data_IF_594732160702
#
_entry.id   IF_594732160702
#
_cell.length_a   1.000
_cell.length_b   1.000
_cell.length_c   1.000
_cell.angle_alpha   90.00
_cell.angle_beta   90.00
_cell.angle_gamma   90.00
#
_symmetry.space_group_name_H-M   'P 1'
#
loop_
_entity.id
_entity.type
_entity.pdbx_description
1 polymer ?
#
# COMPACT_ATOMS: atom_id res chain seq x y z
N UNK A 1 -3.19 -33.66 12.54
CA UNK A 1 -3.47 -33.36 11.58
C UNK A 1 -4.98 -32.89 11.57
N UNK A 2 -4.49 -30.94 11.85
CA UNK A 2 -5.40 -30.13 11.95
C UNK A 2 -6.17 -29.77 11.13
N UNK A 3 -7.58 -30.06 11.33
CA UNK A 3 -8.68 -30.44 10.13
C UNK A 3 -8.96 -28.82 9.53
N UNK A 4 -8.72 -28.61 8.05
CA UNK A 4 -9.83 -27.69 7.01
C UNK A 4 -10.81 -26.91 7.22
N UNK A 5 -11.37 -27.17 8.12
CA UNK A 5 -12.71 -26.67 8.23
C UNK A 5 -12.98 -25.14 8.31
N UNK A 6 -13.03 -24.46 6.59
CA UNK A 6 -13.29 -23.29 6.16
C UNK A 6 -13.36 -23.29 4.43
N UNK A 7 -13.41 -23.98 3.86
CA UNK A 7 -13.13 -23.53 2.32
C UNK A 7 -14.56 -23.56 1.32
N UNK A 8 -15.66 -23.22 1.91
CA UNK A 8 -16.52 -22.88 0.95
C UNK A 8 -16.18 -21.44 0.39
N UNK A 9 -15.83 -20.76 0.92
CA UNK A 9 -15.19 -19.04 -0.12
C UNK A 9 -14.37 -19.37 -0.76
N UNK A 10 -13.63 -20.44 -0.57
CA UNK A 10 -12.46 -20.64 -1.99
C UNK A 10 -12.82 -21.09 -3.12
N UNK A 11 -14.01 -21.69 -3.28
CA UNK A 11 -14.06 -22.53 -4.47
C UNK A 11 -14.39 -21.57 -6.11
N UNK A 12 -13.91 -21.31 -6.89
CA UNK A 12 -13.61 -20.50 -8.20
C UNK A 12 -12.83 -19.01 -7.95
N UNK A 13 -11.85 -19.47 -6.83
CA UNK A 13 -10.95 -18.86 -7.36
C UNK A 13 -9.94 -19.37 -8.71
N UNK A 14 -9.22 -18.50 -9.64
CA UNK A 14 -8.20 -18.67 -10.04
C UNK A 14 -7.15 -19.02 -9.22
N UNK A 15 -5.72 -19.37 -10.09
CA UNK A 15 -4.83 -19.85 -9.79
C UNK A 15 -4.28 -18.84 -9.14
N UNK A 16 -3.52 -17.61 -9.47
CA UNK A 16 -3.70 -16.39 -9.11
C UNK A 16 -3.45 -15.87 -7.96
N UNK A 17 -5.45 -15.82 -7.87
CA UNK A 17 -6.14 -15.55 -6.61
C UNK A 17 -5.56 -16.44 -5.43
N UNK A 18 -6.25 -17.75 -5.88
CA UNK A 18 -5.83 -18.87 -4.87
C UNK A 18 -4.32 -19.23 -4.45
N UNK A 19 -3.07 -18.86 -5.06
CA UNK A 19 -1.55 -18.29 -4.97
C UNK A 19 -1.46 -17.53 -3.69
N UNK A 20 -2.28 -16.29 -4.45
CA UNK A 20 -1.91 -14.96 -3.29
C UNK A 20 -2.47 -14.97 -2.04
N UNK A 21 -3.97 -15.65 -1.86
CA UNK A 21 -4.49 -16.00 -0.93
C UNK A 21 -4.03 -17.09 0.23
N UNK A 22 -2.94 -17.59 -0.54
CA UNK A 22 -2.25 -18.73 0.87
C UNK A 22 -1.02 -18.07 1.57
N UNK A 23 -0.59 -17.22 0.13
CA UNK A 23 0.69 -16.64 0.91
C UNK A 23 0.56 -15.42 2.19
N UNK A 24 -0.83 -14.99 1.93
CA UNK A 24 -1.50 -13.87 2.71
C UNK A 24 -1.65 -14.42 3.86
N UNK A 25 -2.35 -15.69 3.86
CA UNK A 25 -3.11 -16.62 4.92
C UNK A 25 -1.90 -16.99 5.50
N UNK A 26 -0.52 -17.77 5.08
CA UNK A 26 0.00 -18.23 5.71
C UNK A 26 1.29 -17.10 6.51
N UNK A 27 1.33 -16.31 5.73
CA UNK A 27 1.85 -14.45 7.11
C UNK A 27 0.87 -14.13 7.71
N UNK A 28 -0.57 -14.03 7.95
CA UNK A 28 -0.98 -13.68 8.79
C UNK A 28 -1.26 -14.77 9.98
N UNK A 29 -0.81 -15.73 9.74
CA UNK A 29 -1.20 -17.13 10.59
C UNK A 29 0.44 -17.29 11.40
N UNK A 30 1.10 -16.64 11.15
CA UNK A 30 2.64 -16.30 11.90
C UNK A 30 2.70 -15.73 11.91
N UNK A 31 1.48 -14.35 11.96
CA UNK A 31 1.99 -12.96 12.57
C UNK A 31 2.77 -12.03 11.71
N UNK A 32 3.73 -12.83 10.81
CA UNK A 32 4.69 -11.99 9.61
C UNK A 32 4.36 -10.80 9.25
N UNK A 33 4.94 -9.97 8.40
CA UNK A 33 5.04 -8.93 7.80
C UNK A 33 4.28 -9.28 6.24
N UNK A 34 3.10 -8.46 5.96
CA UNK A 34 2.63 -8.68 4.50
C UNK A 34 3.39 -9.04 3.52
N UNK A 35 3.52 -9.90 2.83
CA UNK A 35 3.91 -9.79 1.11
C UNK A 35 3.87 -8.51 0.22
N UNK A 36 5.29 -8.05 0.12
CA UNK A 36 4.81 -6.93 -0.69
C UNK A 36 4.02 -7.14 -2.62
N UNK A 37 4.40 -6.31 -3.29
CA UNK A 37 3.97 -6.56 -4.40
C UNK A 37 5.16 -7.58 -5.22
N UNK A 38 6.09 -7.39 -5.26
CA UNK A 38 7.57 -7.94 -5.55
C UNK A 38 7.25 -9.47 -5.40
N UNK A 39 7.29 -9.63 -4.12
CA UNK A 39 6.87 -10.77 -3.29
C UNK A 39 5.59 -11.97 -4.20
N UNK A 40 5.04 -11.10 -4.01
CA UNK A 40 3.83 -11.64 -4.59
C UNK A 40 3.55 -11.66 -6.19
N UNK A 41 3.95 -11.00 -6.82
CA UNK A 41 4.81 -11.19 -8.24
C UNK A 41 5.60 -12.56 -8.64
N UNK A 42 6.46 -12.82 -7.92
CA UNK A 42 7.51 -13.79 -7.92
C UNK A 42 6.77 -15.20 -7.86
N UNK A 43 5.39 -15.42 -6.97
CA UNK A 43 4.93 -16.62 -6.64
C UNK A 43 3.94 -16.51 -7.76
N UNK A 44 3.43 -15.62 -8.28
CA UNK A 44 2.69 -16.09 -9.51
C UNK A 44 3.02 -15.53 -10.79
N UNK A 45 4.45 -15.47 -11.13
CA UNK A 45 5.78 -15.47 -12.44
C UNK A 45 5.20 -14.25 -13.07
N UNK A 46 4.43 -13.16 -12.52
CA UNK A 46 3.94 -11.67 -13.24
C UNK A 46 5.15 -10.89 -13.13
N UNK A 47 5.03 -10.49 -13.97
CA UNK A 47 6.58 -9.30 -13.80
C UNK A 47 5.46 -7.92 -13.93
N UNK A 48 4.16 -7.94 -13.80
CA UNK A 48 3.16 -6.38 -13.99
C UNK A 48 3.33 -6.10 -12.74
N UNK A 49 3.60 -4.88 -12.33
CA UNK A 49 3.30 -3.67 -11.36
C UNK A 49 2.05 -4.09 -10.93
N UNK A 50 0.61 -4.11 -11.98
CA UNK A 50 -0.46 -3.39 -11.56
C UNK A 50 -1.29 -4.88 -11.28
N UNK A 51 -0.78 -6.07 -11.28
CA UNK A 51 -1.41 -7.42 -11.35
C UNK A 51 -1.51 -8.22 -10.34
N UNK A 52 -0.45 -7.32 -8.84
CA UNK A 52 -1.01 -8.15 -7.69
C UNK A 52 -1.52 -7.00 -7.08
N UNK A 53 -1.57 -5.95 -7.26
CA UNK A 53 -2.59 -5.28 -6.65
C UNK A 53 -4.37 -5.21 -6.61
N UNK A 54 -4.45 -5.52 -8.11
CA UNK A 54 -5.55 -5.71 -8.70
C UNK A 54 -6.00 -7.27 -8.18
N UNK A 55 -5.47 -8.17 -7.61
CA UNK A 55 -5.92 -9.60 -7.64
C UNK A 55 -6.30 -9.62 -6.03
N UNK A 56 -5.22 -8.80 -5.35
CA UNK A 56 -5.68 -8.00 -3.47
C UNK A 56 -6.91 -7.40 -3.85
N UNK A 57 -7.08 -6.96 -4.50
CA UNK A 57 -8.53 -5.73 -4.43
C UNK A 57 -9.49 -6.97 -4.84
N UNK A 58 -9.49 -8.00 -6.02
CA UNK A 58 -10.69 -9.58 -5.91
C UNK A 58 -10.64 -9.56 -4.76
N UNK A 59 -9.86 -10.19 -4.00
CA UNK A 59 -10.02 -10.81 -2.77
C UNK A 59 -10.74 -10.15 -1.73
N UNK A 60 -10.56 -8.92 -1.64
CA UNK A 60 -10.94 -7.85 -0.81
C UNK A 60 -12.51 -8.06 -0.91
N UNK A 61 -12.75 -7.72 -2.65
CA UNK A 61 -14.14 -7.40 -2.89
C UNK A 61 -14.90 -8.68 -2.64
N UNK A 62 -14.34 -9.79 -2.77
CA UNK A 62 -14.80 -11.30 -2.69
C UNK A 62 -15.00 -11.43 -1.05
N UNK A 63 -14.71 -10.97 -0.08
CA UNK A 63 -14.61 -10.72 1.50
C UNK A 63 -13.53 -11.85 1.83
N UNK A 64 -12.62 -11.85 1.22
CA UNK A 64 -12.28 -13.05 1.67
C UNK A 64 -11.24 -12.76 2.39
N UNK A 65 -9.96 -11.18 2.57
CA UNK A 65 -9.68 -10.67 2.97
C UNK A 65 -10.26 -8.97 3.44
N UNK A 66 -9.65 -8.49 4.33
CA UNK A 66 -9.46 -7.13 5.03
C UNK A 66 -7.52 -6.65 4.70
N UNK A 67 -8.09 -5.12 4.40
CA UNK A 67 -6.55 -4.33 4.00
C UNK A 67 -6.69 -3.02 4.11
N UNK A 68 -6.16 -2.82 5.18
CA UNK A 68 -5.19 -1.83 5.95
C UNK A 68 -4.13 -1.24 4.81
N UNK A 69 -4.18 0.29 4.28
CA UNK A 69 -3.64 0.44 3.08
C UNK A 69 -2.37 1.53 3.69
N UNK A 70 -1.04 1.35 3.78
CA UNK A 70 -0.16 2.51 4.29
C UNK A 70 0.74 3.17 2.79
N UNK A 71 1.52 4.07 3.52
CA UNK A 71 2.45 4.13 2.30
C UNK A 71 3.98 3.38 2.19
N UNK A 72 3.97 2.28 0.65
CA UNK A 72 4.16 1.47 0.36
C UNK A 72 4.35 0.40 1.07
N UNK A 73 3.14 -0.15 2.14
CA UNK A 73 2.85 -1.18 2.71
C UNK A 73 1.38 -1.15 2.82
N UNK A 74 1.19 -2.36 3.09
CA UNK A 74 -0.23 -3.29 3.18
C UNK A 74 -0.25 -3.93 4.75
N UNK A 75 -1.16 -3.69 5.64
CA UNK A 75 -1.61 -4.85 6.73
C UNK A 75 -2.69 -5.36 5.84
N UNK A 76 -2.70 -6.87 6.36
CA UNK A 76 -3.91 -7.57 5.81
C UNK A 76 -4.41 -8.41 7.00
N UNK A 77 -5.89 -8.88 6.87
CA UNK A 77 -6.55 -9.42 7.07
C UNK A 77 -7.47 -10.89 6.52
N UNK A 78 -7.35 -12.29 6.99
CA UNK A 78 -8.04 -13.02 6.71
C UNK A 78 -9.21 -13.39 7.45
N UNK A 79 -10.36 -13.02 6.47
CA UNK A 79 -11.80 -12.56 7.17
C UNK A 79 -12.56 -14.30 7.63
N UNK A 80 -11.72 -15.27 7.36
CA UNK A 80 -12.34 -16.66 7.85
C UNK A 80 -11.32 -16.42 9.68
N UNK A 81 -10.37 -16.21 9.43
CA UNK A 81 -9.71 -16.47 10.56
C UNK A 81 -9.93 -15.22 11.65
N UNK A 82 -9.82 -14.24 10.97
CA UNK A 82 -10.04 -12.92 11.78
C UNK A 82 -7.85 -12.66 12.32
N UNK A 83 -7.04 -13.56 11.73
CA UNK A 83 -5.42 -13.43 11.83
C UNK A 83 -5.39 -11.99 10.44
N UNK A 84 -4.69 -11.00 11.44
CA UNK A 84 -3.87 -10.38 10.99
C UNK A 84 -2.17 -10.55 10.80
N UNK A 85 -1.76 -10.26 9.46
CA UNK A 85 -0.65 -10.02 9.18
C UNK A 85 -0.08 -9.07 10.17
N UNK A 86 1.19 -8.97 10.69
CA UNK A 86 2.25 -7.96 11.45
C UNK A 86 1.81 -6.43 10.67
N UNK A 87 2.03 -5.74 11.80
CA UNK A 87 2.19 -4.05 11.68
C UNK A 87 3.14 -3.60 10.80
N UNK A 88 3.03 -2.86 9.49
CA UNK A 88 4.33 -2.55 8.80
C UNK A 88 5.17 -1.52 9.48
N UNK A 89 6.71 -1.49 9.40
CA UNK A 89 7.10 -0.48 9.73
C UNK A 89 6.60 0.99 9.32
N UNK A 90 6.05 1.15 8.95
CA UNK A 90 5.48 2.65 8.41
C UNK A 90 4.03 2.44 8.09
N UNK A 91 3.41 3.26 9.30
CA UNK A 91 2.16 3.28 9.30
C UNK A 91 1.62 4.58 9.05
N UNK A 92 2.49 5.51 8.08
CA UNK A 92 1.49 6.87 6.94
C UNK A 92 0.68 6.30 6.58
N UNK A 93 -0.68 7.20 6.31
CA UNK A 93 -1.60 6.90 5.30
C UNK A 93 -0.79 6.36 3.68
N UNK A 94 -1.69 5.82 3.19
CA UNK A 94 -1.57 6.01 1.78
C UNK A 94 -1.80 7.30 1.39
N UNK A 95 -1.00 7.70 0.15
CA UNK A 95 -0.96 9.31 -0.28
C UNK A 95 -2.75 9.60 -0.53
N UNK A 96 -3.11 8.70 -1.53
CA UNK A 96 -4.52 8.68 -1.90
C UNK A 96 -6.01 8.76 -0.77
N UNK A 97 -5.37 8.05 0.60
CA UNK A 97 -6.20 8.83 2.16
C UNK A 97 -5.79 9.94 3.05
N UNK A 98 -4.69 10.12 2.73
CA UNK A 98 -4.13 11.30 3.28
C UNK A 98 -5.25 12.69 3.20
N UNK A 99 -5.67 13.16 4.39
CA UNK A 99 -6.60 14.54 4.77
C UNK A 99 -6.10 15.89 3.52
N UNK A 100 -6.82 15.47 2.35
CA UNK A 100 -6.65 16.44 1.83
C UNK A 100 -6.35 18.22 2.12
N UNK A 101 -7.28 18.34 2.78
CA UNK A 101 -7.67 19.74 3.71
C UNK A 101 -6.83 19.83 4.86
N UNK A 102 -6.23 21.25 5.07
CA UNK A 102 -5.44 21.89 6.19
C UNK A 102 -3.88 20.84 6.45
N UNK A 103 -3.44 20.57 5.27
CA UNK A 103 -1.83 20.31 4.83
C UNK A 103 -1.35 21.39 4.91
N UNK A 104 -0.11 21.94 5.66
CA UNK A 104 0.10 23.23 4.86
C UNK A 104 0.98 22.43 4.13
N UNK A 105 0.90 22.58 2.76
CA UNK A 105 1.97 22.50 1.53
C UNK A 105 2.31 24.41 1.07
N UNK A 106 3.56 24.63 1.37
CA UNK A 106 3.59 25.95 0.53
C UNK A 106 3.22 25.88 -0.74
N UNK A 107 3.31 27.22 -1.50
CA UNK A 107 2.49 27.74 -2.78
C UNK A 107 3.21 27.21 -3.58
N UNK A 108 3.21 26.61 -4.80
CA UNK A 108 4.07 26.50 -6.03
C UNK A 108 5.22 27.42 -6.38
N UNK A 109 4.05 28.60 -6.29
CA UNK A 109 5.15 29.40 -6.59
C UNK A 109 6.30 30.21 -5.56
N UNK A 110 6.06 30.10 -4.45
CA UNK A 110 7.07 30.07 -3.28
C UNK A 110 7.89 29.18 -3.38
N UNK A 111 7.91 28.28 -3.23
CA UNK A 111 8.91 26.96 -3.58
C UNK A 111 9.67 27.44 -5.24
N UNK A 112 8.96 27.60 -6.15
CA UNK A 112 9.75 27.77 -7.38
C UNK A 112 10.48 29.31 -7.31
N UNK A 113 10.11 30.38 -6.54
CA UNK A 113 10.47 31.65 -6.10
C UNK A 113 12.11 31.29 -5.97
N UNK A 114 11.99 30.24 -4.53
CA UNK A 114 12.95 30.56 -3.45
C UNK A 114 14.18 29.08 -3.61
N UNK A 115 13.58 28.07 -4.51
CA UNK A 115 14.36 27.07 -4.88
C UNK A 115 14.11 26.40 -6.16
N UNK A 116 14.27 27.49 -7.36
CA UNK A 116 13.89 26.64 -8.55
C UNK A 116 14.04 25.31 -9.07
N UNK A 117 15.62 25.15 -8.67
CA UNK A 117 15.71 23.77 -9.50
C UNK A 117 15.34 22.68 -8.90
N UNK A 118 15.01 22.99 -7.49
CA UNK A 118 14.00 21.83 -6.65
C UNK A 118 12.78 21.65 -6.73
N UNK A 119 11.89 22.80 -7.47
CA UNK A 119 10.72 22.78 -8.26
C UNK A 119 11.06 22.23 -9.59
N UNK A 120 11.56 22.39 -10.31
CA UNK A 120 11.76 21.56 -11.17
C UNK A 120 11.99 20.16 -10.92
N UNK A 121 12.85 19.62 -9.83
CA UNK A 121 12.78 18.26 -9.67
C UNK A 121 11.88 17.52 -9.46
N UNK A 122 11.05 18.54 -8.43
CA UNK A 122 9.33 17.90 -7.59
C UNK A 122 8.27 17.77 -9.07
N UNK A 123 8.40 18.93 -9.93
CA UNK A 123 7.28 18.63 -10.95
C UNK A 123 7.43 17.68 -11.78
N UNK A 124 9.11 17.77 -12.34
CA UNK A 124 9.08 15.88 -12.97
C UNK A 124 8.93 15.19 -12.17
N UNK A 125 9.47 15.21 -10.81
CA UNK A 125 8.77 14.07 -10.19
C UNK A 125 7.41 13.46 -9.94
N UNK A 126 6.51 14.66 -10.29
CA UNK A 126 5.18 14.78 -10.10
C UNK A 126 4.46 14.14 -11.58
N UNK A 127 5.09 14.11 -12.50
CA UNK A 127 4.88 14.11 -13.67
C UNK A 127 4.95 12.66 -13.82
N UNK A 128 6.02 11.94 -13.52
CA UNK A 128 6.38 10.57 -13.91
C UNK A 128 5.34 9.69 -12.79
N UNK A 129 4.80 10.31 -12.03
CA UNK A 129 3.86 9.38 -11.21
C UNK A 129 2.23 9.83 -11.64
N UNK A 130 2.23 10.74 -12.47
CA UNK A 130 0.71 10.87 -12.90
C UNK A 130 0.08 11.78 -11.83
N UNK A 131 0.33 12.66 -11.14
CA UNK A 131 -0.11 12.80 -9.81
C UNK A 131 -0.19 14.99 -9.97
N UNK A 132 -0.60 15.63 -9.41
CA UNK A 132 -0.75 16.98 -9.37
C UNK A 132 0.63 17.43 -8.65
N UNK A 133 1.44 18.29 -8.91
CA UNK A 133 2.29 19.31 -8.13
C UNK A 133 1.62 19.67 -7.04
N UNK A 134 0.62 19.70 -6.52
CA UNK A 134 0.07 20.35 -5.58
C UNK A 134 -0.25 19.37 -4.43
N UNK A 135 -0.11 17.86 -4.84
CA UNK A 135 -0.48 16.40 -4.43
C UNK A 135 1.02 16.00 -4.05
N UNK A 136 1.64 16.34 -5.04
CA UNK A 136 3.74 16.32 -4.91
C UNK A 136 3.91 16.53 -3.71
N UNK A 137 3.70 18.46 -3.60
CA UNK A 137 3.87 18.97 -2.48
C UNK A 137 3.67 19.02 -1.39
N UNK A 138 2.34 18.26 -0.98
CA UNK A 138 1.88 18.10 0.38
C UNK A 138 2.28 16.75 0.83
N UNK A 139 2.64 15.82 -0.18
CA UNK A 139 2.90 14.59 0.32
C UNK A 139 4.45 14.53 0.70
N UNK A 140 5.70 15.48 0.05
CA UNK A 140 6.66 15.47 0.68
C UNK A 140 6.58 16.81 2.14
N UNK A 141 5.62 17.74 2.16
CA UNK A 141 5.53 18.21 3.58
C UNK A 141 5.44 17.52 4.39
N UNK A 142 4.16 16.37 4.28
CA UNK A 142 3.56 15.48 5.33
C UNK A 142 4.85 14.72 5.60
N UNK A 143 5.63 14.22 4.30
CA UNK A 143 6.51 13.19 4.87
C UNK A 143 7.83 13.96 5.27
N UNK A 144 8.20 14.99 5.52
CA UNK A 144 9.26 15.92 6.17
C UNK A 144 8.54 16.19 7.55
N UNK A 145 7.43 16.32 7.74
CA UNK A 145 6.29 16.62 9.00
C UNK A 145 6.26 15.27 9.71
N UNK A 146 6.41 14.08 9.51
CA UNK A 146 6.98 13.07 10.11
C UNK A 146 8.18 12.57 10.67
N UNK A 147 9.29 13.20 9.27
CA UNK A 147 10.28 13.02 9.58
C UNK A 147 10.94 13.61 10.95
N UNK A 148 10.86 15.35 11.37
CA UNK A 148 11.27 15.74 12.31
C UNK A 148 9.95 15.46 13.48
N UNK A 149 9.00 14.87 13.64
CA UNK A 149 7.89 14.35 14.88
C UNK A 149 8.80 13.49 15.23
N UNK A 150 9.49 12.69 14.35
CA UNK A 150 10.73 11.36 14.97
C UNK A 150 11.74 11.69 15.27
N UNK A 151 12.23 13.04 15.01
CA UNK A 151 13.87 13.59 15.53
C UNK A 151 13.75 13.93 17.25
N UNK A 152 12.41 14.41 17.34
CA UNK A 152 12.18 14.82 18.89
C UNK A 152 12.50 16.89 18.95
#
# INVERSE_FOLDING_TARGET
MTSIAGHAGLTGLSWNELTIYRALAEAAAAGAQCPNADALGALIRCASPSTTPTIVGRLERKGLIRVERYQRSRRVQIVATGAWTAEPPNQSPHWRERPKAGVPAPARTVVATHQPTVAAEIAAWAQKRGVSLADALCDLVFVGWQVEQERG
#
